data_IF_358311913530
#
_entry.id   IF_358311913530
#
_cell.length_a   1.000
_cell.length_b   1.000
_cell.length_c   1.000
_cell.angle_alpha   90.00
_cell.angle_beta   90.00
_cell.angle_gamma   90.00
#
_symmetry.space_group_name_H-M   'P 1'
#
loop_
_entity.id
_entity.type
_entity.pdbx_description
1 polymer ?
#
# COMPACT_ATOMS: atom_id res chain seq x y z
N UNK A 1 -16.63 20.89 7.42
CA UNK A 1 -16.27 20.80 6.30
C UNK A 1 -16.30 19.27 5.87
N UNK A 2 -16.93 19.29 5.22
CA UNK A 2 -17.17 17.61 4.63
C UNK A 2 -15.55 16.87 4.30
N UNK A 3 -16.13 15.31 4.96
CA UNK A 3 -14.83 14.51 4.91
C UNK A 3 -14.37 13.95 3.54
N UNK A 4 -15.58 13.47 2.83
CA UNK A 4 -15.65 13.18 1.57
C UNK A 4 -14.37 13.30 0.70
N UNK A 5 -13.91 14.75 0.24
CA UNK A 5 -13.02 14.72 -0.71
C UNK A 5 -11.79 13.92 -0.34
N UNK A 6 -11.51 14.03 1.03
CA UNK A 6 -10.17 13.25 1.57
C UNK A 6 -10.31 11.71 1.71
N UNK A 7 -11.17 11.25 2.05
CA UNK A 7 -11.22 9.81 2.24
C UNK A 7 -11.61 9.08 0.69
N UNK A 8 -11.69 9.85 -0.76
CA UNK A 8 -11.70 9.54 -1.97
C UNK A 8 -10.12 9.80 -2.40
N UNK A 9 -9.25 10.66 -2.10
CA UNK A 9 -8.27 10.86 -2.35
C UNK A 9 -7.15 9.86 -2.07
N UNK A 10 -7.66 9.41 -0.16
CA UNK A 10 -6.78 8.58 0.14
C UNK A 10 -6.88 6.74 -0.55
N UNK A 11 -8.66 6.76 -1.07
CA UNK A 11 -8.72 5.23 -1.39
C UNK A 11 -8.29 5.14 -2.38
N UNK A 12 -7.95 5.97 -4.34
CA UNK A 12 -7.38 6.91 -5.01
C UNK A 12 -5.87 6.45 -4.90
N UNK A 13 -5.25 6.84 -4.26
CA UNK A 13 -3.93 6.51 -3.54
C UNK A 13 -3.35 5.56 -3.21
N UNK A 14 -4.60 4.63 -2.31
CA UNK A 14 -4.26 2.96 -1.86
C UNK A 14 -4.73 1.98 -2.74
N UNK A 15 -5.33 2.82 -3.74
CA UNK A 15 -5.23 1.67 -4.83
C UNK A 15 -4.33 1.60 -6.14
N UNK A 16 -3.89 3.07 -6.39
CA UNK A 16 -2.71 3.62 -7.09
C UNK A 16 -1.45 2.57 -6.80
N UNK A 17 -1.02 2.65 -5.12
CA UNK A 17 0.00 2.35 -4.55
C UNK A 17 0.10 1.07 -4.33
N UNK A 18 -1.19 -0.27 -4.15
CA UNK A 18 -1.46 -1.47 -4.20
C UNK A 18 -0.54 -1.69 -5.99
N UNK A 19 -1.32 -0.90 -6.79
CA UNK A 19 -1.05 -1.55 -8.44
C UNK A 19 0.93 -1.50 -8.10
N UNK A 20 1.29 -0.88 -7.82
CA UNK A 20 2.85 -0.28 -7.81
C UNK A 20 3.24 -1.54 -6.99
N UNK A 21 2.76 -2.19 -5.93
CA UNK A 21 3.66 -2.88 -5.63
C UNK A 21 3.27 -4.58 -6.27
N UNK A 22 2.30 -4.55 -6.69
CA UNK A 22 1.97 -6.13 -8.04
C UNK A 22 2.97 -5.69 -8.87
N UNK A 23 3.29 -4.77 -9.64
CA UNK A 23 4.25 -4.60 -10.69
C UNK A 23 5.56 -5.18 -9.84
N UNK A 24 6.03 -4.23 -8.72
CA UNK A 24 7.48 -4.85 -8.20
C UNK A 24 7.66 -6.26 -7.54
N UNK A 25 6.11 -6.45 -7.12
CA UNK A 25 6.23 -8.37 -6.73
C UNK A 25 6.72 -9.33 -7.78
N UNK A 26 6.13 -8.73 -9.46
CA UNK A 26 6.62 -9.27 -10.67
C UNK A 26 7.85 -9.58 -11.34
N UNK A 27 8.29 -8.53 -10.62
CA UNK A 27 10.17 -8.47 -11.19
C UNK A 27 11.07 -9.47 -9.46
N UNK A 28 10.28 -9.68 -8.48
CA UNK A 28 11.53 -10.38 -7.62
C UNK A 28 12.14 -11.64 -8.55
N UNK A 29 13.32 -11.59 -7.90
CA UNK A 29 13.68 -12.62 -8.51
C UNK A 29 14.64 -13.92 -7.50
N UNK A 30 14.32 -13.61 -6.49
CA UNK A 30 15.08 -14.52 -5.08
C UNK A 30 13.37 -14.81 -4.30
N UNK A 31 13.20 -13.63 -3.87
CA UNK A 31 11.54 -13.89 -2.81
C UNK A 31 10.42 -14.43 -3.90
N UNK A 32 9.74 -15.03 -2.74
CA UNK A 32 8.43 -15.89 -3.51
C UNK A 32 7.17 -14.89 -4.12
N UNK A 33 6.84 -14.74 -5.10
CA UNK A 33 5.92 -14.06 -5.55
C UNK A 33 4.77 -13.78 -5.03
N UNK A 34 4.62 -15.26 -4.78
CA UNK A 34 3.12 -15.96 -4.18
C UNK A 34 2.77 -15.41 -2.59
N UNK A 35 4.34 -15.77 -2.32
CA UNK A 35 4.09 -14.92 -0.49
C UNK A 35 4.33 -14.00 -0.15
N UNK A 36 4.87 -12.84 -0.96
CA UNK A 36 4.87 -11.34 -1.11
C UNK A 36 3.50 -10.81 -1.34
N UNK A 37 3.30 -11.10 -2.60
CA UNK A 37 2.22 -11.03 -3.44
C UNK A 37 0.72 -11.00 -1.64
N UNK A 38 0.87 -12.11 -0.94
CA UNK A 38 -0.46 -12.16 -0.14
C UNK A 38 0.32 -11.60 1.23
N UNK A 39 1.34 -10.96 1.18
CA UNK A 39 1.38 -9.60 2.50
C UNK A 39 1.05 -9.07 2.26
N UNK A 40 1.53 -8.14 1.14
CA UNK A 40 1.36 -7.12 0.65
C UNK A 40 -0.45 -7.04 0.77
N UNK A 41 -1.15 -8.35 0.30
CA UNK A 41 -2.63 -8.31 0.28
C UNK A 41 -3.24 -7.83 1.17
N UNK A 42 -2.66 -8.84 2.77
CA UNK A 42 -3.09 -8.70 4.11
C UNK A 42 -2.73 -7.28 4.55
N UNK A 43 -1.88 -6.72 4.16
CA UNK A 43 -1.41 -4.81 4.86
C UNK A 43 -2.36 -4.11 4.28
N UNK A 44 -2.68 -4.29 3.01
CA UNK A 44 -3.53 -2.75 2.04
C UNK A 44 -4.99 -3.35 2.89
N UNK A 45 -5.50 -4.82 2.80
CA UNK A 45 -6.77 -5.26 3.43
C UNK A 45 -7.33 -4.13 4.36
N UNK A 46 -5.94 -4.46 5.50
CA UNK A 46 -5.71 -4.08 7.03
C UNK A 46 -5.98 -2.72 7.32
N UNK A 47 -5.11 -1.55 5.69
CA UNK A 47 -5.16 -0.25 5.71
C UNK A 47 -6.77 0.42 5.52
N UNK A 48 -7.41 -0.41 4.71
CA UNK A 48 -9.17 -0.19 4.22
C UNK A 48 -10.05 -0.42 5.73
N UNK A 49 -9.80 -1.81 5.98
CA UNK A 49 -11.03 -1.94 6.95
C UNK A 49 -10.80 -1.92 8.69
N UNK A 50 -9.51 -1.63 8.95
CA UNK A 50 -9.59 -0.89 10.16
C UNK A 50 -9.55 0.35 9.99
N UNK A 51 -10.36 1.31 10.78
CA UNK A 51 -10.83 2.35 11.19
C UNK A 51 -10.02 2.97 11.85
N UNK A 52 -9.01 3.67 10.49
CA UNK A 52 -7.60 4.40 11.06
C UNK A 52 -8.42 5.86 10.96
N UNK A 53 -7.91 7.05 11.62
CA UNK A 53 -7.64 8.22 11.61
C UNK A 53 -6.94 8.87 10.67
N UNK A 54 -8.02 9.62 9.43
CA UNK A 54 -7.72 10.07 8.36
C UNK A 54 -5.71 10.34 7.92
N UNK A 55 -5.44 10.60 9.06
CA UNK A 55 -3.76 11.28 9.49
C UNK A 55 -3.25 9.79 9.22
N UNK A 56 -3.48 8.79 9.97
CA UNK A 56 -2.62 7.54 10.16
C UNK A 56 -3.18 6.89 9.05
N UNK A 57 -3.93 7.05 7.68
CA UNK A 57 -4.38 6.12 6.48
C UNK A 57 -3.05 7.11 5.87
N UNK A 58 -2.62 8.60 5.54
CA UNK A 58 -1.76 8.87 5.07
C UNK A 58 -0.75 8.80 5.19
N UNK A 59 0.03 8.90 6.47
CA UNK A 59 1.21 8.46 6.95
C UNK A 59 1.89 7.16 6.44
N UNK A 60 0.78 6.16 6.79
CA UNK A 60 1.42 4.77 6.05
C UNK A 60 1.05 4.54 4.68
N UNK A 61 0.15 5.32 3.60
CA UNK A 61 0.64 5.46 2.66
C UNK A 61 1.62 5.77 2.01
N UNK A 62 2.48 7.29 2.99
CA UNK A 62 3.49 7.51 2.34
C UNK A 62 4.91 6.53 2.99
N UNK A 63 4.60 5.60 4.13
CA UNK A 63 5.77 4.80 4.17
C UNK A 63 5.77 3.37 3.24
N UNK A 64 4.81 3.22 2.40
CA UNK A 64 4.33 2.53 1.60
C UNK A 64 4.96 2.62 0.27
N UNK A 65 4.86 4.20 -0.38
CA UNK A 65 5.66 4.93 -1.32
C UNK A 65 7.36 4.83 -0.91
N UNK A 66 7.46 4.94 0.20
CA UNK A 66 9.42 4.68 0.32
C UNK A 66 9.62 3.50 0.38
N UNK A 67 9.00 2.38 0.92
CA UNK A 67 9.05 0.87 0.74
C UNK A 67 9.32 0.38 -0.54
N UNK A 68 7.72 1.08 -1.44
CA UNK A 68 8.54 0.66 -2.72
C UNK A 68 9.35 1.02 -3.88
N UNK A 69 9.69 2.57 -3.29
CA UNK A 69 10.89 3.11 -3.66
C UNK A 69 12.63 2.41 -3.67
N UNK A 70 12.39 2.04 -2.56
CA UNK A 70 13.41 0.96 -1.94
C UNK A 70 13.40 -0.31 -2.24
N UNK A 71 12.91 -0.67 -3.74
CA UNK A 71 12.37 -2.08 -4.10
C UNK A 71 12.15 -3.06 -3.21
N UNK A 72 11.27 -2.34 -2.87
CA UNK A 72 9.89 -3.89 -1.35
C UNK A 72 11.16 -3.45 0.05
N UNK A 73 11.84 -2.32 -0.21
CA UNK A 73 12.71 -2.76 1.46
C UNK A 73 13.83 -3.89 0.86
N UNK A 74 14.50 -3.79 0.06
CA UNK A 74 15.56 -4.98 -0.28
C UNK A 74 15.17 -6.18 -0.60
N UNK A 75 13.63 -6.47 -1.11
CA UNK A 75 13.66 -8.03 -0.96
C UNK A 75 13.30 -8.11 -3.09
#
# INVERSE_FOLDING_TARGET
MSEKPVEDDVRYKTVTLYRHYLRAIKQLQISDPVFVHSRVREEFQTLVQVEHRPAKKVALLQEGERILKDNLGGL
#
